data_IF_967141961943
#
_entry.id   IF_967141961943
#
_cell.length_a   1.000
_cell.length_b   1.000
_cell.length_c   1.000
_cell.angle_alpha   90.00
_cell.angle_beta   90.00
_cell.angle_gamma   90.00
#
_symmetry.space_group_name_H-M   'P 1'
#
loop_
_entity.id
_entity.type
_entity.pdbx_description
1 polymer ?
#
# COMPACT_ATOMS: atom_id res chain seq x y z
N UNK A 1 -34.94 8.34 1.17
CA UNK A 1 -35.47 9.87 1.16
C UNK A 1 -34.78 10.30 -0.01
N UNK A 2 -35.44 11.33 -0.53
CA UNK A 2 -34.78 12.05 -1.78
C UNK A 2 -34.74 13.41 -1.66
N UNK A 3 -33.71 13.97 -1.22
CA UNK A 3 -33.59 15.70 -0.70
C UNK A 3 -32.30 15.58 -1.10
N UNK A 4 -32.37 17.51 -1.16
CA UNK A 4 -30.98 18.49 -1.24
C UNK A 4 -30.87 18.83 -0.23
N UNK A 5 -29.39 18.18 0.73
CA UNK A 5 -29.08 18.87 1.75
C UNK A 5 -28.16 20.01 1.85
N UNK A 6 -28.21 21.40 1.78
CA UNK A 6 -27.03 22.67 1.30
C UNK A 6 -27.21 23.12 2.17
N UNK A 7 -25.64 23.12 2.95
CA UNK A 7 -24.65 24.12 3.94
C UNK A 7 -25.80 23.57 5.21
N UNK A 8 -25.76 21.98 5.38
CA UNK A 8 -26.19 21.40 6.92
C UNK A 8 -24.64 21.53 7.46
N UNK A 9 -24.89 22.29 8.73
CA UNK A 9 -23.26 22.43 9.37
C UNK A 9 -24.22 22.33 11.12
N UNK A 10 -23.08 21.30 11.90
CA UNK A 10 -22.97 21.05 12.86
C UNK A 10 -22.03 22.15 13.46
N UNK A 11 -22.68 22.27 14.99
CA UNK A 11 -22.31 23.09 15.87
C UNK A 11 -20.62 23.40 16.05
N UNK A 12 -19.70 24.19 15.85
CA UNK A 12 -18.43 24.42 16.07
C UNK A 12 -17.93 24.36 17.41
N UNK A 13 -19.07 24.63 18.12
CA UNK A 13 -18.45 25.45 19.59
C UNK A 13 -18.63 23.86 20.40
N UNK A 14 -19.38 22.94 19.48
CA UNK A 14 -19.15 21.60 20.12
C UNK A 14 -18.25 20.54 19.55
N UNK A 15 -17.21 19.77 19.97
CA UNK A 15 -16.20 19.29 19.71
C UNK A 15 -16.63 17.15 19.68
N UNK A 16 -18.16 17.46 19.13
CA UNK A 16 -18.99 16.32 19.15
C UNK A 16 -19.99 16.35 17.85
N UNK A 17 -19.86 17.30 17.23
CA UNK A 17 -21.19 17.54 16.00
C UNK A 17 -21.06 16.31 15.07
N UNK A 18 -21.76 15.68 15.34
CA UNK A 18 -21.87 14.20 14.17
C UNK A 18 -23.06 14.48 13.39
N UNK A 19 -22.44 14.33 11.83
CA UNK A 19 -23.03 13.98 10.67
C UNK A 19 -23.66 15.66 10.51
N UNK A 20 -23.00 16.55 9.05
CA UNK A 20 -23.16 17.81 9.37
C UNK A 20 -25.13 17.77 8.73
N UNK A 21 -25.11 16.86 7.61
CA UNK A 21 -26.82 16.77 7.20
C UNK A 21 -27.79 16.00 8.42
N UNK A 22 -27.04 14.73 8.15
CA UNK A 22 -27.48 13.23 9.31
C UNK A 22 -26.83 12.70 10.03
N UNK A 23 -27.32 12.45 11.10
CA UNK A 23 -26.80 11.58 12.19
C UNK A 23 -28.12 10.03 11.87
N UNK A 24 -27.30 9.06 12.13
CA UNK A 24 -27.97 7.85 12.00
C UNK A 24 -27.53 6.76 13.11
N UNK A 25 -28.83 6.70 13.87
CA UNK A 25 -28.29 5.47 14.65
C UNK A 25 -28.98 4.39 14.45
N UNK A 26 -28.14 3.13 13.64
CA UNK A 26 -28.68 2.01 13.42
C UNK A 26 -28.66 0.59 14.53
N UNK A 27 -29.82 0.07 14.87
CA UNK A 27 -29.55 -0.76 15.71
C UNK A 27 -30.42 -2.41 15.69
N UNK A 28 -30.61 -2.84 16.45
CA UNK A 28 -31.72 -4.50 16.20
C UNK A 28 -31.66 -4.45 14.82
N UNK A 29 -31.72 -4.58 13.61
CA UNK A 29 -31.53 -5.42 12.61
C UNK A 29 -32.20 -4.28 11.94
N UNK A 30 -32.50 -3.02 12.51
CA UNK A 30 -33.11 -1.89 11.81
C UNK A 30 -32.18 -1.77 9.98
N UNK A 31 -33.47 -1.42 8.85
CA UNK A 31 -32.71 -0.87 7.87
C UNK A 31 -33.42 0.65 7.56
N UNK A 32 -32.26 1.17 6.99
CA UNK A 32 -32.07 2.57 6.60
C UNK A 32 -31.70 2.28 4.75
N UNK A 33 -32.38 3.29 4.28
CA UNK A 33 -32.50 3.51 2.85
C UNK A 33 -32.33 5.24 2.26
N UNK A 34 -31.36 5.90 1.53
CA UNK A 34 -31.22 7.12 1.87
C UNK A 34 -30.49 6.87 -0.04
N UNK A 35 -31.50 7.51 -0.99
CA UNK A 35 -31.03 7.15 -1.93
C UNK A 35 -31.60 8.78 -2.91
N UNK A 36 -31.16 8.97 -4.23
CA UNK A 36 -31.17 10.29 -4.97
C UNK A 36 -31.05 11.21 -4.17
N UNK A 37 -30.02 11.34 -3.04
CA UNK A 37 -29.66 12.58 -2.09
C UNK A 37 -28.82 13.08 -2.29
N UNK A 38 -28.89 14.73 -2.22
CA UNK A 38 -27.21 15.67 -2.41
C UNK A 38 -27.18 16.21 -0.85
N UNK A 39 -25.63 15.80 -0.62
CA UNK A 39 -24.94 16.91 0.61
C UNK A 39 -23.87 17.40 -0.11
N UNK A 40 -24.11 18.81 -0.17
CA UNK A 40 -23.42 19.76 -0.53
C UNK A 40 -22.90 20.52 0.63
N UNK A 41 -22.06 21.32 0.64
CA UNK A 41 -21.20 22.11 1.69
C UNK A 41 -21.41 21.74 3.11
N UNK A 42 -22.07 20.67 3.23
CA UNK A 42 -22.65 20.11 4.79
C UNK A 42 -21.21 19.85 5.31
N UNK A 43 -21.21 20.65 6.94
CA UNK A 43 -19.97 20.73 7.77
C UNK A 43 -20.09 20.15 9.03
N UNK A 44 -19.77 19.31 9.80
CA UNK A 44 -19.34 18.50 10.74
C UNK A 44 -18.19 18.21 11.46
N UNK A 45 -18.22 17.69 13.05
CA UNK A 45 -16.78 17.76 13.29
C UNK A 45 -16.67 15.85 12.94
N UNK A 46 -17.34 14.93 12.74
CA UNK A 46 -17.21 14.11 12.12
C UNK A 46 -18.40 13.70 11.11
N UNK A 47 -18.10 13.47 9.72
CA UNK A 47 -19.33 13.00 8.93
C UNK A 47 -19.82 14.24 8.56
N UNK A 48 -18.91 14.95 7.81
CA UNK A 48 -19.42 16.36 7.06
C UNK A 48 -20.58 16.11 6.55
N UNK A 49 -21.13 15.24 5.84
CA UNK A 49 -22.69 14.78 5.02
C UNK A 49 -23.51 14.26 6.11
N UNK A 50 -22.71 12.72 5.99
CA UNK A 50 -23.45 11.61 6.76
C UNK A 50 -22.56 11.22 8.13
N UNK A 51 -23.28 10.72 8.98
CA UNK A 51 -22.24 9.96 10.42
C UNK A 51 -23.42 9.11 10.51
N UNK A 52 -22.89 7.83 10.58
CA UNK A 52 -23.56 6.41 11.37
C UNK A 52 -22.96 5.88 11.83
N UNK A 53 -23.51 5.45 13.30
CA UNK A 53 -23.29 4.27 14.45
C UNK A 53 -24.09 3.13 13.96
N UNK A 54 -23.21 2.04 13.48
CA UNK A 54 -24.06 0.43 13.12
C UNK A 54 -23.88 -0.34 14.41
N UNK A 55 -25.49 -0.92 15.09
CA UNK A 55 -25.10 -1.58 16.29
C UNK A 55 -26.18 -3.04 15.67
N UNK A 56 -25.83 -3.99 16.05
CA UNK A 56 -26.62 -5.03 16.33
C UNK A 56 -27.42 -5.34 15.23
N UNK A 57 -27.01 -5.64 13.74
CA UNK A 57 -27.53 -6.02 12.76
C UNK A 57 -28.07 -5.13 11.45
N UNK A 58 -27.80 -3.87 12.29
CA UNK A 58 -28.44 -2.45 11.24
C UNK A 58 -27.76 -2.30 9.79
N UNK A 59 -28.28 -2.51 8.96
CA UNK A 59 -28.60 -2.05 7.59
C UNK A 59 -28.54 -1.20 6.61
N UNK A 60 -27.52 -0.61 6.87
CA UNK A 60 -27.81 0.97 6.11
C UNK A 60 -27.02 0.73 4.10
N UNK A 61 -28.33 1.29 3.34
CA UNK A 61 -28.21 1.61 1.80
C UNK A 61 -27.68 3.02 1.71
N UNK A 62 -27.08 3.44 0.92
CA UNK A 62 -27.19 4.59 0.16
C UNK A 62 -26.82 3.92 -1.41
N UNK A 63 -27.59 4.99 -2.14
CA UNK A 63 -28.29 4.65 -3.07
C UNK A 63 -27.92 5.49 -4.25
N UNK A 64 -28.79 5.19 -5.69
CA UNK A 64 -29.49 5.88 -6.51
C UNK A 64 -28.48 7.23 -6.48
N UNK A 65 -26.85 7.24 -6.91
CA UNK A 65 -27.10 8.35 -7.35
C UNK A 65 -26.90 9.32 -6.41
N UNK A 66 -26.77 9.34 -5.16
CA UNK A 66 -26.52 9.86 -4.24
C UNK A 66 -25.15 10.78 -4.01
N UNK A 67 -24.77 12.05 -3.84
CA UNK A 67 -23.98 12.91 -4.29
C UNK A 67 -23.39 13.80 -2.87
N UNK A 68 -22.24 13.42 -2.60
CA UNK A 68 -21.55 14.53 -1.26
C UNK A 68 -20.29 15.39 -2.36
N UNK A 69 -20.59 16.41 -1.82
CA UNK A 69 -20.07 17.98 -2.98
C UNK A 69 -19.79 19.06 -1.80
N UNK A 70 -18.53 18.75 -1.62
CA UNK A 70 -17.62 19.91 -1.17
C UNK A 70 -18.02 20.28 0.61
N UNK A 71 -18.16 19.19 0.78
CA UNK A 71 -18.76 18.21 2.54
C UNK A 71 -17.14 18.38 3.33
N UNK A 72 -17.39 19.12 4.09
CA UNK A 72 -16.28 19.19 5.67
C UNK A 72 -16.40 18.27 6.58
N UNK A 73 -15.24 17.58 7.13
CA UNK A 73 -15.03 17.68 8.40
C UNK A 73 -13.70 18.20 9.00
N UNK A 74 -13.96 18.57 10.51
CA UNK A 74 -12.95 18.79 11.33
C UNK A 74 -12.36 17.98 11.92
N UNK A 75 -12.80 16.68 11.61
CA UNK A 75 -11.79 15.20 12.49
C UNK A 75 -12.02 14.04 11.53
N UNK A 76 -12.92 13.99 11.07
CA UNK A 76 -12.82 12.42 9.87
C UNK A 76 -14.11 12.03 9.13
N UNK A 77 -13.95 12.15 7.93
CA UNK A 77 -15.11 11.16 7.23
C UNK A 77 -15.67 13.03 6.24
N UNK A 78 -15.09 13.47 5.64
CA UNK A 78 -15.33 14.78 4.68
C UNK A 78 -16.50 14.60 4.35
N UNK A 79 -17.05 13.59 3.58
CA UNK A 79 -18.33 13.36 3.20
C UNK A 79 -19.27 12.38 3.58
N UNK A 80 -19.14 11.07 4.48
CA UNK A 80 -19.65 10.15 4.91
C UNK A 80 -18.28 9.36 5.98
N UNK A 81 -19.02 9.18 7.39
CA UNK A 81 -18.56 8.46 8.18
C UNK A 81 -19.38 7.60 9.06
N UNK A 82 -18.78 6.61 8.97
CA UNK A 82 -19.20 4.89 8.42
C UNK A 82 -18.79 4.21 10.54
N UNK A 83 -19.38 3.90 11.41
CA UNK A 83 -18.72 2.68 12.34
C UNK A 83 -19.60 1.80 12.32
N UNK A 84 -19.03 0.49 13.02
CA UNK A 84 -19.61 -1.06 12.98
C UNK A 84 -19.14 -1.24 14.53
N UNK A 85 -19.65 -1.06 15.60
CA UNK A 85 -19.24 -1.55 16.59
C UNK A 85 -19.96 -3.04 17.25
N UNK A 86 -20.80 -4.13 16.63
CA UNK A 86 -21.12 -5.04 16.71
C UNK A 86 -21.49 -6.00 15.67
N UNK A 87 -21.64 -7.44 15.86
CA UNK A 87 -21.47 -8.34 14.79
C UNK A 87 -23.15 -8.38 13.66
N UNK A 88 -22.81 -8.51 12.64
CA UNK A 88 -24.09 -9.02 11.60
C UNK A 88 -24.30 -7.57 10.98
N UNK A 89 -23.90 -6.71 11.26
CA UNK A 89 -23.73 -5.26 10.20
C UNK A 89 -24.00 -5.49 8.94
N UNK A 90 -24.72 -5.00 8.18
CA UNK A 90 -24.66 -4.68 6.44
C UNK A 90 -24.17 -2.88 6.26
N UNK A 91 -23.32 -2.83 5.25
CA UNK A 91 -23.38 -0.99 4.32
C UNK A 91 -22.81 -1.78 2.91
N UNK A 92 -23.87 -0.81 2.32
CA UNK A 92 -24.04 -0.81 1.20
C UNK A 92 -23.95 0.60 0.63
N UNK A 93 -22.81 1.19 -0.22
CA UNK A 93 -22.62 1.99 -0.77
C UNK A 93 -22.95 1.94 -2.16
N UNK A 94 -23.74 2.66 -2.57
CA UNK A 94 -23.84 2.13 -4.31
C UNK A 94 -24.32 3.26 -5.40
N UNK A 95 -23.62 3.37 -6.34
CA UNK A 95 -23.88 4.20 -7.33
C UNK A 95 -23.48 5.97 -6.65
N UNK A 96 -22.78 6.08 -5.99
CA UNK A 96 -22.25 7.26 -5.66
C UNK A 96 -21.54 7.98 -5.93
N UNK A 97 -21.44 9.42 -5.61
CA UNK A 97 -20.08 10.23 -5.90
C UNK A 97 -19.55 11.29 -5.63
N UNK A 98 -18.90 11.33 -4.92
CA UNK A 98 -18.18 12.12 -3.33
C UNK A 98 -17.14 13.15 -4.62
N UNK A 99 -17.38 14.31 -4.00
CA UNK A 99 -16.52 15.66 -4.63
C UNK A 99 -15.55 16.60 -3.76
N UNK A 100 -14.90 16.57 -4.16
CA UNK A 100 -14.17 17.96 -3.30
C UNK A 100 -14.39 18.03 -2.08
N UNK A 101 -14.85 16.51 -1.40
CA UNK A 101 -14.53 16.50 0.27
C UNK A 101 -13.64 16.72 0.80
N UNK A 102 -13.41 16.97 1.90
CA UNK A 102 -12.47 17.23 2.95
C UNK A 102 -12.24 16.70 4.69
N UNK A 103 -11.31 16.29 4.85
CA UNK A 103 -10.99 16.03 6.18
C UNK A 103 -9.83 16.67 6.77
N UNK A 104 -10.02 17.38 8.36
CA UNK A 104 -8.70 17.79 8.42
C UNK A 104 -7.77 16.75 8.96
N UNK A 105 -8.23 15.62 9.59
CA UNK A 105 -7.38 14.40 10.26
C UNK A 105 -7.44 13.11 8.91
N UNK A 106 -8.59 12.11 8.99
CA UNK A 106 -8.41 11.15 8.17
C UNK A 106 -10.21 11.17 7.23
N UNK A 107 -9.62 10.17 5.73
CA UNK A 107 -11.17 9.95 5.32
C UNK A 107 -11.46 12.04 4.33
N UNK A 108 -10.89 11.92 3.20
CA UNK A 108 -11.44 13.66 2.47
C UNK A 108 -13.19 13.05 2.21
N UNK A 109 -12.64 12.05 1.51
CA UNK A 109 -14.78 11.53 1.56
C UNK A 109 -15.16 10.44 2.11
N UNK A 110 -14.34 9.46 2.70
CA UNK A 110 -15.43 8.03 3.08
C UNK A 110 -14.66 7.92 4.67
N UNK A 111 -14.77 7.74 5.43
CA UNK A 111 -14.44 7.28 6.66
C UNK A 111 -15.17 5.51 6.95
N UNK A 112 -14.65 4.65 7.32
CA UNK A 112 -15.07 3.00 7.60
C UNK A 112 -14.13 2.84 8.82
N UNK A 113 -14.51 2.66 9.83
CA UNK A 113 -14.41 1.95 11.13
C UNK A 113 -15.41 0.63 11.54
N UNK A 114 -14.39 -0.22 11.12
CA UNK A 114 -14.84 -1.36 12.01
C UNK A 114 -14.18 -2.25 12.89
N UNK A 115 -15.43 -3.18 14.21
CA UNK A 115 -14.44 -3.48 14.89
C UNK A 115 -15.14 -4.59 15.62
N UNK A 116 -15.62 -4.99 14.39
CA UNK A 116 -16.41 -6.13 14.27
C UNK A 116 -17.03 -6.87 12.88
N UNK A 117 -18.22 -8.05 13.26
CA UNK A 117 -18.41 -8.63 11.98
C UNK A 117 -18.81 -7.65 10.99
N UNK A 118 -18.92 -7.46 10.18
CA UNK A 118 -19.87 -6.71 9.06
C UNK A 118 -19.23 -7.18 7.92
N UNK A 119 -20.20 -6.75 6.71
CA UNK A 119 -20.17 -7.11 5.40
C UNK A 119 -20.26 -5.81 4.89
N UNK A 120 -19.78 -4.76 4.02
CA UNK A 120 -19.66 -4.05 3.30
C UNK A 120 -20.02 -4.38 1.73
N UNK A 121 -19.77 -3.23 1.11
CA UNK A 121 -20.31 -3.34 -0.32
C UNK A 121 -20.16 -1.86 -0.51
N UNK A 122 -19.08 -1.44 -1.63
CA UNK A 122 -18.65 0.13 -1.84
C UNK A 122 -19.32 -0.70 -3.98
N UNK A 123 -19.70 -0.42 -4.33
CA UNK A 123 -20.28 -0.89 -5.76
C UNK A 123 -20.35 1.07 -6.72
N UNK A 124 -19.58 0.97 -7.65
CA UNK A 124 -20.26 1.97 -8.78
C UNK A 124 -19.51 3.19 -8.09
N UNK A 125 -18.54 3.77 -7.36
CA UNK A 125 -18.46 5.11 -6.51
C UNK A 125 -16.95 5.51 -7.00
N UNK A 126 -17.25 7.12 -7.47
CA UNK A 126 -16.20 7.46 -7.78
C UNK A 126 -16.09 8.38 -6.51
N UNK A 127 -15.16 8.84 -5.63
CA UNK A 127 -14.11 9.78 -5.14
C UNK A 127 -13.28 10.68 -5.84
N UNK A 128 -13.50 11.81 -6.08
CA UNK A 128 -12.71 12.53 -6.69
C UNK A 128 -12.06 14.23 -6.11
N UNK A 129 -11.03 14.53 -6.62
CA UNK A 129 -10.40 15.61 -5.64
C UNK A 129 -10.76 15.61 -4.30
N UNK A 130 -10.95 14.56 -3.42
CA UNK A 130 -10.81 14.62 -2.07
C UNK A 130 -9.83 14.89 -1.19
N UNK A 131 -9.52 15.27 -0.21
CA UNK A 131 -8.09 15.65 0.83
C UNK A 131 -8.52 15.23 1.99
N UNK A 132 -7.09 14.67 2.83
CA UNK A 132 -7.15 14.53 3.90
C UNK A 132 -5.92 14.70 4.37
N UNK A 133 -5.36 14.10 5.92
CA UNK A 133 -3.66 13.77 6.41
C UNK A 133 -3.75 12.71 5.81
N UNK A 134 -4.55 11.38 5.83
CA UNK A 134 -4.45 10.16 5.89
C UNK A 134 -5.95 9.65 5.17
N UNK A 135 -5.83 9.11 3.98
CA UNK A 135 -6.75 8.27 3.02
C UNK A 135 -7.66 9.99 2.50
N UNK A 136 -6.78 10.37 1.54
CA UNK A 136 -6.93 11.45 0.79
C UNK A 136 -8.88 11.02 0.43
N UNK A 137 -8.84 10.17 -0.21
CA UNK A 137 -10.13 9.93 -0.87
C UNK A 137 -10.97 9.07 0.39
N UNK A 138 -10.15 8.07 1.02
CA UNK A 138 -11.06 6.78 1.58
C UNK A 138 -9.99 6.73 2.81
N UNK A 139 -10.65 6.25 3.74
CA UNK A 139 -9.89 5.34 4.97
C UNK A 139 -10.67 4.52 5.71
N UNK A 140 -10.04 2.86 5.48
CA UNK A 140 -10.73 2.00 6.23
C UNK A 140 -10.11 1.33 7.61
N UNK A 141 -10.78 0.93 8.42
CA UNK A 141 -9.77 0.81 9.96
C UNK A 141 -10.35 -0.18 10.40
N UNK A 142 -9.69 -1.30 10.53
CA UNK A 142 -10.30 -2.32 11.26
C UNK A 142 -9.45 -2.78 12.35
N UNK A 143 -10.51 -2.93 13.52
CA UNK A 143 -9.81 -3.55 14.84
C UNK A 143 -10.07 -4.92 15.62
N UNK A 144 -10.08 -5.38 16.48
CA UNK A 144 -10.15 -6.37 17.18
C UNK A 144 -10.72 -7.70 16.46
N UNK A 145 -10.56 -8.62 16.89
CA UNK A 145 -10.88 -9.78 17.05
C UNK A 145 -12.31 -10.78 15.91
N UNK A 146 -12.56 -10.27 15.06
CA UNK A 146 -13.87 -10.74 14.09
C UNK A 146 -13.47 -10.64 12.45
N UNK A 147 -14.38 -11.21 11.78
CA UNK A 147 -14.30 -11.61 10.13
C UNK A 147 -15.10 -10.37 9.72
N UNK A 148 -14.19 -9.56 9.00
CA UNK A 148 -14.54 -8.92 7.84
C UNK A 148 -14.79 -9.06 6.97
N UNK A 149 -15.83 -9.11 5.78
CA UNK A 149 -16.21 -9.38 4.09
C UNK A 149 -15.73 -7.21 3.90
N UNK A 150 -15.03 -7.44 3.37
CA UNK A 150 -15.11 -6.00 2.14
C UNK A 150 -14.82 -5.93 1.13
N UNK A 151 -16.39 -5.99 -0.10
CA UNK A 151 -15.95 -5.87 -1.79
C UNK A 151 -16.24 -4.57 -2.10
N UNK A 152 -15.29 -4.42 -2.95
CA UNK A 152 -14.86 -2.83 -3.47
C UNK A 152 -15.33 -3.23 -4.93
N UNK A 153 -16.26 -2.96 -6.04
CA UNK A 153 -16.50 -3.27 -7.09
C UNK A 153 -16.64 -1.80 -8.19
N UNK A 154 -16.07 -1.30 -8.62
CA UNK A 154 -16.45 -0.54 -9.53
C UNK A 154 -16.11 0.91 -9.12
N UNK A 155 -15.33 0.59 -8.30
CA UNK A 155 -14.73 2.45 -7.12
C UNK A 155 -13.77 3.15 -8.52
N UNK A 156 -13.74 4.58 -8.74
CA UNK A 156 -12.85 4.71 -9.03
C UNK A 156 -12.63 6.00 -8.09
N UNK A 157 -11.04 5.90 -7.76
CA UNK A 157 -10.58 7.03 -6.79
C UNK A 157 -9.84 7.95 -7.92
N UNK A 158 -9.93 9.49 -8.04
CA UNK A 158 -8.84 10.44 -8.80
C UNK A 158 -8.80 11.66 -8.08
N UNK A 159 -7.64 12.25 -8.44
CA UNK A 159 -7.13 13.75 -8.18
C UNK A 159 -7.26 13.63 -6.35
N UNK A 160 -7.03 12.43 -5.69
CA UNK A 160 -7.24 12.67 -4.15
C UNK A 160 -5.72 12.91 -3.90
N UNK A 161 -5.89 13.64 -2.61
CA UNK A 161 -4.18 13.95 -1.72
C UNK A 161 -4.51 13.70 -0.45
N UNK A 162 -3.55 12.81 -0.24
CA UNK A 162 -3.73 12.86 1.64
C UNK A 162 -1.83 13.67 1.63
N UNK A 163 -1.73 14.36 3.12
CA UNK A 163 -0.76 15.03 3.19
C UNK A 163 0.20 13.90 3.94
N UNK A 164 -0.01 12.70 4.25
CA UNK A 164 0.84 11.84 5.11
C UNK A 164 -0.17 10.38 4.57
N UNK A 165 -0.64 9.39 4.63
CA UNK A 165 -0.86 8.33 3.81
C UNK A 165 -1.81 7.87 3.42
N UNK A 166 -1.76 7.55 1.66
CA UNK A 166 -2.66 6.99 0.90
C UNK A 166 -3.34 7.98 0.49
N UNK A 167 -2.86 8.54 -0.66
CA UNK A 167 -3.45 9.75 -1.40
C UNK A 167 -4.91 9.12 -1.63
N UNK A 168 -5.58 7.80 -2.52
CA UNK A 168 -6.76 7.71 -2.65
C UNK A 168 -7.64 7.29 -1.53
N UNK A 169 -6.53 5.74 -0.25
CA UNK A 169 -7.14 5.35 -0.02
C UNK A 169 -6.04 4.80 1.46
N UNK A 170 -6.22 4.66 2.27
CA UNK A 170 -5.49 3.98 3.23
C UNK A 170 -6.36 2.64 4.05
N UNK A 171 -5.80 2.12 4.45
CA UNK A 171 -6.06 0.50 4.99
C UNK A 171 -5.50 0.47 6.24
N UNK A 172 -6.31 0.07 7.35
CA UNK A 172 -5.63 -0.02 8.60
C UNK A 172 -6.30 -0.59 8.84
N UNK A 173 -5.59 -2.44 9.58
CA UNK A 173 -5.86 -3.62 9.69
C UNK A 173 -5.00 -3.99 10.87
N UNK A 174 -5.59 -4.22 12.24
CA UNK A 174 -5.44 -4.86 13.25
C UNK A 174 -5.75 -6.25 13.85
N UNK A 175 -6.21 -6.73 12.76
CA UNK A 175 -7.26 -7.66 13.17
C UNK A 175 -6.73 -9.40 13.63
N UNK A 176 -7.14 -9.98 14.53
CA UNK A 176 -6.19 -11.41 14.66
C UNK A 176 -7.09 -12.52 14.20
N UNK A 177 -8.33 -12.01 13.71
CA UNK A 177 -8.77 -13.68 12.58
C UNK A 177 -8.68 -12.52 11.01
N UNK A 178 -8.91 -13.93 10.34
CA UNK A 178 -8.48 -13.43 8.58
C UNK A 178 -9.52 -12.60 8.53
N UNK A 179 -9.45 -11.13 7.55
CA UNK A 179 -10.61 -10.71 7.21
C UNK A 179 -10.04 -10.67 5.79
N UNK A 180 -11.01 -10.24 4.82
CA UNK A 180 -11.24 -10.12 3.40
C UNK A 180 -11.60 -8.80 2.78
N UNK A 181 -10.55 -8.23 2.02
CA UNK A 181 -11.08 -7.26 0.87
C UNK A 181 -10.79 -7.88 0.14
N UNK A 182 -11.67 -7.69 -1.41
CA UNK A 182 -11.82 -7.94 -2.57
C UNK A 182 -12.19 -6.80 -3.43
N UNK A 183 -11.03 -6.45 -4.04
CA UNK A 183 -11.08 -5.08 -5.05
C UNK A 183 -11.11 -5.86 -6.66
N UNK A 184 -12.67 -4.95 -7.17
CA UNK A 184 -12.67 -5.57 -8.59
C UNK A 184 -12.98 -3.97 -9.36
N UNK A 185 -12.66 -4.17 -10.94
CA UNK A 185 -12.56 -2.79 -11.80
C UNK A 185 -12.29 -1.87 -10.95
N UNK A 186 -11.42 -1.53 -10.08
CA UNK A 186 -10.97 -0.76 -9.22
C UNK A 186 -9.99 -0.05 -9.94
N UNK A 187 -9.86 1.56 -10.19
CA UNK A 187 -8.88 2.29 -10.18
C UNK A 187 -8.50 3.89 -9.87
N UNK A 188 -7.10 3.73 -9.30
CA UNK A 188 -6.81 5.04 -8.83
C UNK A 188 -6.09 6.16 -10.27
N UNK A 189 -6.19 7.07 -9.58
CA UNK A 189 -5.56 8.01 -10.96
C UNK A 189 -5.29 9.65 -10.67
N UNK A 190 -4.49 9.62 -10.84
CA UNK A 190 -3.34 10.76 -10.16
C UNK A 190 -3.38 11.13 -8.52
N UNK A 191 -3.91 10.43 -7.83
CA UNK A 191 -3.16 10.45 -6.34
C UNK A 191 -2.22 10.77 -5.99
N UNK A 192 -2.34 11.33 -4.88
CA UNK A 192 -0.79 11.66 -4.11
C UNK A 192 -0.50 11.37 -2.51
N UNK A 193 0.03 11.43 -1.87
CA UNK A 193 0.53 10.89 -0.61
C UNK A 193 2.15 11.20 -0.31
N UNK A 194 2.18 11.16 1.09
CA UNK A 194 3.96 11.26 1.27
C UNK A 194 3.90 9.50 1.28
N UNK A 195 3.39 8.83 1.75
CA UNK A 195 3.22 7.49 1.15
C UNK A 195 2.32 6.45 0.63
N UNK A 196 1.99 5.91 -0.29
CA UNK A 196 1.52 5.21 -0.95
C UNK A 196 0.40 6.54 -1.52
N UNK A 197 1.10 6.45 -3.10
CA UNK A 197 0.43 7.95 -3.68
C UNK A 197 -1.43 7.52 -4.34
N UNK A 198 -1.58 5.98 -4.20
CA UNK A 198 -2.81 5.60 -4.63
C UNK A 198 -3.05 5.17 -3.29
N UNK A 199 -2.28 3.97 -2.98
CA UNK A 199 -3.01 3.38 -1.81
C UNK A 199 -2.17 3.24 -0.97
N UNK A 200 -2.25 3.56 0.55
CA UNK A 200 -1.14 3.12 1.84
C UNK A 200 -1.91 1.46 2.76
N UNK A 201 -1.27 0.57 2.47
CA UNK A 201 -1.70 -0.69 3.81
C UNK A 201 -0.72 -0.74 4.99
N UNK A 202 -1.45 -0.65 5.57
CA UNK A 202 -0.77 -1.20 6.83
C UNK A 202 -1.34 -2.22 7.56
N UNK A 203 -0.82 -3.55 7.43
CA UNK A 203 -1.43 -3.94 8.16
C UNK A 203 -0.38 -5.33 9.39
N UNK A 204 -1.28 -4.98 10.28
CA UNK A 204 -0.51 -5.19 11.63
C UNK A 204 -1.49 -6.89 12.21
N UNK A 205 -2.20 -7.01 11.27
CA UNK A 205 -3.40 -8.25 11.35
C UNK A 205 -3.75 -9.31 10.21
N UNK A 206 -4.58 -10.32 10.72
CA UNK A 206 -4.46 -11.09 9.54
C UNK A 206 -5.46 -10.46 8.56
N UNK A 207 -4.93 -10.32 7.55
CA UNK A 207 -5.91 -10.06 6.51
C UNK A 207 -5.29 -10.90 4.47
N UNK A 208 -6.65 -10.75 4.10
CA UNK A 208 -6.00 -11.60 2.63
C UNK A 208 -6.79 -10.39 1.73
N UNK A 209 -6.02 -10.29 0.90
CA UNK A 209 -6.27 -9.16 -0.14
C UNK A 209 -6.28 -9.92 -1.63
N UNK A 210 -7.51 -9.65 -1.95
CA UNK A 210 -7.68 -10.38 -3.33
C UNK A 210 -7.85 -9.02 -3.97
N UNK A 211 -7.99 -9.23 -5.62
CA UNK A 211 -8.58 -8.34 -6.96
C UNK A 211 -8.31 -9.26 -8.23
N UNK A 212 -8.99 -8.39 -9.08
CA UNK A 212 -9.50 -8.30 -10.36
C UNK A 212 -8.91 -6.99 -10.91
N UNK A 213 -8.30 -6.74 -11.82
CA UNK A 213 -8.49 -5.17 -12.96
C UNK A 213 -8.60 -4.52 -11.40
N UNK A 214 -7.50 -4.75 -10.84
CA UNK A 214 -7.18 -3.45 -9.73
C UNK A 214 -6.15 -2.52 -10.42
N UNK A 215 -6.18 -1.15 -10.76
CA UNK A 215 -5.04 -0.06 -11.64
C UNK A 215 -4.50 1.28 -10.45
N UNK A 216 -3.60 1.39 -10.91
CA UNK A 216 -3.11 2.87 -10.17
C UNK A 216 -2.20 3.35 -11.35
N UNK A 217 -2.77 4.50 -11.96
CA UNK A 217 -2.18 5.43 -12.78
C UNK A 217 -1.49 7.10 -12.18
N UNK A 218 -0.83 7.23 -12.47
CA UNK A 218 0.21 8.43 -12.38
C UNK A 218 -0.21 8.86 -11.02
N UNK A 219 0.16 8.10 -9.93
CA UNK A 219 -0.07 8.39 -8.68
C UNK A 219 1.50 8.60 -7.92
N UNK A 220 1.68 9.86 -6.87
CA UNK A 220 3.07 9.57 -6.41
C UNK A 220 2.86 10.06 -4.77
N UNK A 221 4.04 9.56 -4.59
CA UNK A 221 4.87 9.54 -3.33
C UNK A 221 5.60 10.69 -3.54
N UNK A 222 5.45 11.92 -2.53
CA UNK A 222 5.88 13.20 -2.90
C UNK A 222 5.60 13.90 -1.38
N UNK A 223 6.60 14.83 -1.22
CA UNK A 223 6.72 15.94 0.09
C UNK A 223 5.63 16.97 -0.62
N UNK A 224 5.41 17.44 0.45
CA UNK A 224 4.35 18.84 0.26
C UNK A 224 4.79 19.79 0.69
N UNK A 225 6.36 19.80 1.54
CA UNK A 225 6.92 21.38 2.43
C UNK A 225 6.16 21.01 3.49
N UNK A 226 6.61 20.28 4.46
CA UNK A 226 6.26 20.67 6.27
C UNK A 226 6.55 19.83 6.77
N UNK A 227 7.87 19.67 6.92
CA UNK A 227 8.53 18.67 8.09
C UNK A 227 8.45 17.71 8.13
N UNK A 228 7.26 16.54 7.28
CA UNK A 228 6.75 15.42 7.84
C UNK A 228 7.95 14.67 6.91
N UNK A 229 7.93 13.12 7.12
CA UNK A 229 8.97 12.63 6.52
C UNK A 229 8.57 11.20 6.49
N UNK A 230 8.11 11.06 4.73
CA UNK A 230 8.46 9.90 3.59
C UNK A 230 7.92 9.87 2.76
N UNK A 231 8.34 9.12 2.04
CA UNK A 231 8.04 9.58 0.25
C UNK A 231 8.36 8.33 -0.35
N UNK A 232 7.78 7.05 -0.26
CA UNK A 232 8.10 5.83 -1.03
C UNK A 232 6.84 4.99 -1.31
N UNK A 233 6.70 4.42 -2.10
CA UNK A 233 5.37 3.39 -2.92
C UNK A 233 4.53 4.40 -3.95
N UNK A 234 4.70 4.74 -4.64
CA UNK A 234 4.50 5.87 -5.58
C UNK A 234 2.80 5.76 -6.05
N UNK A 235 2.57 4.26 -6.49
CA UNK A 235 1.43 4.22 -6.14
C UNK A 235 0.77 3.53 -5.23
N UNK A 236 1.29 2.16 -4.59
CA UNK A 236 0.90 1.43 -3.01
C UNK A 236 2.51 1.47 -2.04
N UNK A 237 2.36 1.66 -1.22
CA UNK A 237 3.03 1.63 0.17
C UNK A 237 2.29 0.04 0.97
N UNK A 238 2.64 -0.90 1.35
CA UNK A 238 2.79 -1.92 2.10
C UNK A 238 3.74 -1.94 3.26
N UNK A 239 2.72 -2.10 3.99
CA UNK A 239 3.67 -2.22 5.22
C UNK A 239 3.54 -3.41 6.32
N UNK A 240 3.82 -4.53 6.56
CA UNK A 240 3.82 -5.46 7.03
C UNK A 240 4.27 -5.89 8.39
N UNK A 241 3.50 -5.19 9.65
CA UNK A 241 3.94 -5.53 10.80
C UNK A 241 3.04 -6.75 11.45
N UNK A 242 4.71 -7.95 12.04
CA UNK A 242 4.11 -9.32 12.08
C UNK A 242 3.88 -9.84 13.41
N UNK A 243 3.51 -10.72 13.82
CA UNK A 243 3.55 -11.77 15.00
C UNK A 243 2.09 -12.75 14.06
N UNK A 244 1.60 -12.64 12.98
CA UNK A 244 0.73 -13.86 12.65
C UNK A 244 0.65 -14.35 11.16
N UNK A 245 -0.21 -14.80 10.80
CA UNK A 245 0.01 -14.75 9.51
C UNK A 245 -1.08 -14.19 8.47
N UNK A 246 -0.83 -14.06 7.29
CA UNK A 246 -1.43 -12.77 6.30
C UNK A 246 -1.51 -13.57 4.64
N UNK A 247 -2.41 -12.94 4.09
CA UNK A 247 -2.22 -13.64 2.50
C UNK A 247 -2.48 -11.86 1.57
N UNK A 248 -1.66 -11.39 0.76
CA UNK A 248 -1.53 -10.51 0.29
C UNK A 248 -1.33 -11.00 -1.27
N UNK A 249 -3.09 -11.40 -1.70
CA UNK A 249 -2.36 -12.14 -3.62
C UNK A 249 -3.07 -11.32 -4.40
N UNK A 250 -2.76 -9.86 -4.99
CA UNK A 250 -3.06 -8.99 -5.55
C UNK A 250 -2.96 -9.74 -7.50
N UNK A 251 -3.89 -10.20 -7.80
CA UNK A 251 -3.98 -10.60 -9.08
C UNK A 251 -4.60 -9.62 -10.18
N UNK A 252 -4.11 -9.74 -11.14
CA UNK A 252 -4.85 -8.68 -12.31
C UNK A 252 -4.20 -7.18 -11.79
N UNK A 253 -2.96 -6.76 -11.06
CA UNK A 253 -2.49 -5.78 -10.49
C UNK A 253 -1.73 -4.78 -11.54
N UNK A 254 -2.13 -3.92 -12.16
CA UNK A 254 -1.92 -3.00 -13.61
C UNK A 254 -0.95 -1.92 -12.38
N UNK A 255 0.05 -1.62 -12.71
CA UNK A 255 1.01 0.20 -12.11
C UNK A 255 1.92 0.52 -12.70
N UNK A 256 1.36 1.73 -13.54
CA UNK A 256 1.76 2.64 -14.66
C UNK A 256 2.01 4.27 -14.14
N UNK A 257 3.17 4.62 -15.03
CA UNK A 257 3.35 6.01 -14.27
C UNK A 257 3.60 6.56 -12.73
N UNK A 258 3.59 5.61 -12.13
CA UNK A 258 3.42 5.86 -10.63
C UNK A 258 4.81 6.31 -10.43
N UNK A 259 5.20 7.58 -9.13
CA UNK A 259 6.37 8.01 -9.00
C UNK A 259 6.81 8.08 -7.50
N UNK A 260 7.90 7.84 -7.24
CA UNK A 260 8.65 7.99 -5.40
C UNK A 260 9.70 8.93 -5.75
N UNK A 261 9.42 10.15 -4.96
CA UNK A 261 9.83 11.15 -5.27
C UNK A 261 11.28 11.90 -3.41
N UNK A 262 11.83 11.40 -3.92
CA UNK A 262 13.04 11.70 -2.48
C UNK A 262 12.64 13.62 -1.69
N UNK A 263 12.93 13.41 -0.50
CA UNK A 263 12.94 14.50 -0.01
C UNK A 263 14.25 14.91 0.67
N UNK A 264 14.56 16.04 -0.53
CA UNK A 264 16.11 16.55 -0.05
C UNK A 264 16.78 17.28 1.38
N UNK A 265 15.85 17.36 2.03
CA UNK A 265 16.13 18.31 3.17
C UNK A 265 16.15 17.46 4.47
N UNK A 266 16.03 16.22 4.29
CA UNK A 266 16.86 15.16 5.49
C UNK A 266 17.02 13.46 4.41
N UNK A 267 18.37 13.36 4.77
CA UNK A 267 18.78 11.98 4.68
C UNK A 267 17.96 11.16 5.41
N UNK A 268 17.08 10.55 6.61
CA UNK A 268 16.62 10.08 7.30
C UNK A 268 14.96 10.76 7.73
N UNK A 269 14.20 9.71 8.05
CA UNK A 269 13.92 8.67 7.17
C UNK A 269 14.04 8.58 5.62
N UNK A 270 14.58 7.07 5.23
CA UNK A 270 14.72 7.42 3.56
C UNK A 270 13.50 7.45 2.80
N UNK A 271 13.77 8.53 1.55
CA UNK A 271 12.58 8.01 0.80
C UNK A 271 12.79 8.08 -0.83
N UNK A 272 11.57 8.15 -1.77
CA UNK A 272 12.01 8.26 -3.15
C UNK A 272 12.10 6.67 -3.45
N UNK A 273 11.94 5.91 -2.76
CA UNK A 273 11.56 4.30 -2.78
C UNK A 273 10.76 4.05 -3.82
N UNK A 274 10.81 2.75 -4.50
CA UNK A 274 9.89 1.71 -5.14
C UNK A 274 8.74 2.76 -5.71
N UNK A 275 8.73 3.02 -6.94
CA UNK A 275 8.17 4.09 -7.84
C UNK A 275 6.85 3.63 -7.66
N UNK A 276 6.45 2.42 -8.21
CA UNK A 276 4.87 1.65 -7.74
C UNK A 276 4.90 1.80 -7.11
N UNK A 277 5.75 0.35 -6.36
CA UNK A 277 5.22 -0.19 -4.83
C UNK A 277 6.60 0.01 -3.93
N UNK A 278 6.08 -0.15 -2.72
CA UNK A 278 7.30 -0.31 -1.46
C UNK A 278 6.54 -0.95 -0.81
N UNK A 279 7.32 -2.09 -0.30
CA UNK A 279 6.49 -3.34 0.23
C UNK A 279 7.93 -3.15 1.65
N UNK A 280 7.50 -3.10 2.89
CA UNK A 280 7.88 -3.12 4.18
C UNK A 280 7.50 -4.32 5.02
N UNK A 281 8.58 -4.69 5.48
CA UNK A 281 8.26 -5.27 7.01
C UNK A 281 9.04 -5.03 8.52
N UNK A 282 8.16 -5.40 9.48
CA UNK A 282 8.64 -5.12 11.00
C UNK A 282 9.40 -6.23 11.67
N UNK A 283 8.93 -7.57 10.96
CA UNK A 283 9.54 -8.77 11.43
C UNK A 283 9.81 -9.81 9.84
N UNK A 284 10.06 -10.82 10.78
CA UNK A 284 10.68 -12.07 9.97
C UNK A 284 9.19 -12.32 9.10
N UNK A 285 9.84 -12.60 7.68
CA UNK A 285 8.57 -12.98 7.29
C UNK A 285 8.90 -14.84 7.19
N UNK A 286 7.61 -15.46 6.76
CA UNK A 286 7.37 -16.90 6.73
C UNK A 286 7.00 -17.49 5.92
N UNK A 287 7.28 -17.97 4.68
CA UNK A 287 6.59 -18.45 3.46
C UNK A 287 5.78 -19.47 4.17
N UNK A 288 5.56 -20.00 4.53
CA UNK A 288 4.60 -20.88 5.17
C UNK A 288 3.53 -20.76 5.78
N UNK A 289 3.48 -19.91 6.51
CA UNK A 289 2.04 -18.97 6.41
C UNK A 289 1.52 -17.68 6.33
N UNK A 290 2.75 -17.16 5.40
CA UNK A 290 2.47 -15.42 4.48
C UNK A 290 2.67 -15.60 3.12
N UNK A 291 1.72 -15.49 2.22
CA UNK A 291 1.44 -15.73 1.16
C UNK A 291 1.83 -13.95 0.32
N UNK A 292 3.12 -13.80 -0.46
CA UNK A 292 2.77 -12.53 -0.93
C UNK A 292 2.95 -12.98 -2.36
N UNK A 293 2.12 -12.76 -3.33
CA UNK A 293 1.88 -13.02 -4.49
C UNK A 293 1.22 -12.10 -5.63
N UNK A 294 2.64 -11.45 -6.36
CA UNK A 294 2.58 -10.68 -7.53
C UNK A 294 1.91 -10.87 -9.12
N UNK A 295 2.04 -12.97 -8.99
CA UNK A 295 1.91 -13.26 -10.50
C UNK A 295 0.46 -12.75 -11.00
N UNK A 296 1.17 -12.33 -12.46
CA UNK A 296 0.22 -11.29 -13.38
C UNK A 296 0.00 -9.99 -12.89
N UNK A 297 1.00 -9.35 -11.80
CA UNK A 297 1.06 -8.07 -11.97
C UNK A 297 1.93 -7.12 -13.74
N UNK A 298 0.98 -6.78 -13.94
CA UNK A 298 1.71 -5.47 -14.88
C UNK A 298 2.40 -3.95 -14.31
N UNK A 299 3.41 -3.95 -14.61
CA UNK A 299 4.41 -2.84 -13.96
C UNK A 299 5.31 -2.12 -14.81
N UNK A 300 4.85 -0.64 -15.30
CA UNK A 300 5.02 -0.13 -15.88
C UNK A 300 5.51 1.62 -15.77
N UNK A 301 6.54 1.93 -16.31
CA UNK A 301 6.80 3.15 -16.73
C UNK A 301 6.94 3.89 -15.41
N UNK A 302 7.38 3.44 -14.44
CA UNK A 302 7.12 4.02 -12.64
C UNK A 302 8.26 4.57 -12.35
N UNK A 303 8.63 4.92 -12.08
CA UNK A 303 10.28 6.43 -11.39
C UNK A 303 10.29 6.49 -9.90
N UNK A 304 11.44 6.18 -9.49
CA UNK A 304 12.00 6.17 -7.87
C UNK A 304 13.12 7.11 -8.31
N UNK A 305 13.19 7.99 -6.88
CA UNK A 305 14.02 8.81 -7.36
C UNK A 305 15.57 8.08 -6.64
N UNK A 306 15.42 7.10 -5.79
CA UNK A 306 16.87 6.54 -5.27
C UNK A 306 17.09 4.74 -6.00
N UNK A 307 15.83 3.89 -5.65
CA UNK A 307 15.63 2.98 -6.18
C UNK A 307 14.42 2.06 -6.12
N UNK A 308 14.33 0.90 -6.61
CA UNK A 308 13.33 0.50 -7.30
C UNK A 308 11.96 1.16 -8.17
N UNK A 309 12.45 1.07 -9.30
CA UNK A 309 11.56 2.36 -10.13
C UNK A 309 10.57 1.00 -10.18
N UNK A 310 9.90 0.16 -10.23
CA UNK A 310 8.93 -0.25 -10.45
C UNK A 310 8.37 -0.88 -9.06
N UNK A 311 9.20 -1.45 -8.28
CA UNK A 311 9.23 -2.44 -6.79
C UNK A 311 10.39 -2.10 -5.77
N UNK A 312 10.15 -1.69 -4.90
CA UNK A 312 11.45 -1.92 -3.54
C UNK A 312 10.71 -2.63 -2.34
N UNK A 313 11.51 -3.58 -2.29
CA UNK A 313 11.11 -4.52 -0.96
C UNK A 313 12.13 -4.34 0.43
N UNK A 314 11.40 -3.94 1.58
CA UNK A 314 12.46 -4.06 2.65
C UNK A 314 12.24 -5.32 3.82
N UNK A 315 13.10 -6.34 3.63
CA UNK A 315 12.53 -7.06 4.52
C UNK A 315 13.71 -7.83 4.98
N UNK A 316 13.81 -8.58 6.58
CA UNK A 316 15.02 -9.35 6.72
C UNK A 316 14.79 -10.28 6.05
N UNK A 317 14.10 -11.37 5.30
CA UNK A 317 14.17 -12.95 4.54
C UNK A 317 13.62 -12.36 3.41
N UNK A 318 14.39 -11.28 2.79
CA UNK A 318 14.09 -11.05 1.23
C UNK A 318 14.71 -12.07 0.51
N UNK A 319 15.87 -12.59 0.84
CA UNK A 319 16.23 -14.09 -0.48
C UNK A 319 15.28 -14.67 -0.35
N UNK A 320 14.34 -15.04 0.91
CA UNK A 320 13.09 -16.47 1.09
C UNK A 320 12.06 -15.91 0.32
N UNK A 321 11.75 -14.66 0.28
CA UNK A 321 10.89 -13.80 -0.33
C UNK A 321 11.26 -14.08 -1.86
N UNK A 322 11.95 -13.89 -2.31
CA UNK A 322 12.44 -13.43 -4.05
C UNK A 322 12.93 -15.51 -4.46
N UNK A 323 13.21 -16.65 -3.52
CA UNK A 323 13.30 -17.43 -4.07
C UNK A 323 11.92 -18.21 -4.04
N UNK A 324 10.72 -17.82 -2.99
CA UNK A 324 9.55 -18.66 -3.37
C UNK A 324 8.74 -18.81 -4.69
N UNK A 325 8.63 -20.13 -4.53
CA UNK A 325 8.56 -20.88 -6.22
C UNK A 325 9.56 -20.97 -6.91
N UNK A 326 9.19 -21.00 -8.39
CA UNK A 326 10.43 -21.21 -9.38
C UNK A 326 10.99 -19.31 -9.70
N UNK A 327 12.00 -19.38 -9.97
CA UNK A 327 12.67 -18.03 -10.85
C UNK A 327 11.80 -16.66 -10.19
N UNK A 328 11.52 -16.80 -8.83
CA UNK A 328 11.32 -15.61 -8.48
C UNK A 328 9.88 -14.85 -8.98
N UNK A 329 9.12 -16.12 -9.30
CA UNK A 329 7.37 -15.23 -10.30
C UNK A 329 6.55 -15.57 -8.65
N UNK A 330 6.55 -15.47 -7.62
CA UNK A 330 5.79 -14.55 -6.50
C UNK A 330 6.28 -12.71 -6.67
N UNK A 331 7.31 -12.83 -7.02
CA UNK A 331 7.50 -11.27 -6.88
C UNK A 331 7.69 -10.40 -8.43
N UNK A 332 8.36 -11.35 -9.25
CA UNK A 332 8.92 -10.74 -10.04
C UNK A 332 7.95 -10.00 -11.31
N UNK A 333 6.58 -10.74 -11.21
CA UNK A 333 5.88 -9.74 -12.29
C UNK A 333 5.44 -9.92 -13.56
N UNK A 334 5.72 -8.65 -14.40
CA UNK A 334 5.87 -9.12 -15.89
C UNK A 334 7.72 -8.63 -15.95
N UNK A 335 8.42 -8.43 -15.39
CA UNK A 335 9.99 -8.57 -15.45
C UNK A 335 10.75 -9.89 -16.52
N UNK A 336 11.60 -9.78 -16.66
CA UNK A 336 12.30 -10.64 -17.64
C UNK A 336 13.42 -10.36 -17.31
N UNK A 337 14.14 -11.43 -17.03
CA UNK A 337 15.54 -11.96 -16.74
C UNK A 337 16.00 -11.92 -18.29
N UNK A 338 17.17 -11.01 -17.60
CA UNK A 338 18.56 -10.87 -18.79
C UNK A 338 18.00 -9.65 -19.80
N UNK A 339 16.84 -8.88 -19.99
CA UNK A 339 16.12 -7.95 -20.70
C UNK A 339 15.69 -6.89 -20.43
N UNK A 340 14.79 -6.87 -19.15
CA UNK A 340 14.51 -5.98 -18.06
C UNK A 340 15.80 -4.99 -17.28
N UNK A 341 15.54 -3.92 -17.08
CA UNK A 341 16.44 -3.07 -16.40
C UNK A 341 16.38 -3.65 -14.93
N UNK A 342 17.65 -4.02 -14.24
CA UNK A 342 17.72 -4.20 -12.72
C UNK A 342 17.18 -3.60 -11.78
N UNK A 343 17.45 -2.31 -12.26
CA UNK A 343 16.67 -1.32 -11.11
C UNK A 343 15.52 -1.04 -11.33
N UNK A 344 14.80 -1.86 -12.10
CA UNK A 344 13.73 -1.69 -11.94
C UNK A 344 12.76 -2.36 -10.47
N UNK A 345 13.95 -3.85 -9.97
CA UNK A 345 13.44 -4.37 -8.89
C UNK A 345 14.31 -4.36 -7.82
N UNK A 346 14.39 -3.88 -7.06
CA UNK A 346 15.70 -3.70 -5.45
C UNK A 346 15.29 -4.54 -4.60
N UNK A 347 15.76 -4.25 -3.67
CA UNK A 347 15.43 -4.82 -2.18
C UNK A 347 16.72 -4.70 -0.99
N UNK A 348 16.86 -3.84 0.15
CA UNK A 348 17.17 -4.34 1.00
C UNK A 348 16.99 -5.11 2.41
N UNK A 349 17.83 -6.18 2.92
CA UNK A 349 17.49 -7.70 3.74
C UNK A 349 17.82 -7.14 4.94
N UNK A 350 16.66 -5.94 5.52
CA UNK A 350 16.66 -5.42 6.69
C UNK A 350 15.53 -5.36 7.33
N UNK A 351 14.92 -4.89 9.06
CA UNK A 351 13.54 -4.47 9.02
C UNK A 351 13.36 -2.98 8.58
N UNK A 352 12.13 -2.72 8.70
CA UNK A 352 11.70 -1.44 8.56
C UNK A 352 12.40 -0.66 9.62
N UNK A 353 12.52 -0.92 10.74
CA UNK A 353 13.10 -0.34 11.94
C UNK A 353 14.92 0.07 11.59
N UNK A 354 15.00 -0.80 10.73
CA UNK A 354 16.84 -0.43 10.39
C UNK A 354 16.80 0.39 9.18
N UNK A 355 15.96 -0.09 8.43
CA UNK A 355 15.40 1.01 6.94
C UNK A 355 15.45 2.59 7.30
N UNK A 356 14.44 2.64 8.08
CA UNK A 356 13.80 4.28 8.78
C UNK A 356 15.35 4.54 9.13
N UNK A 357 16.45 4.43 9.97
CA UNK A 357 17.64 4.54 10.36
C UNK A 357 18.65 4.84 9.73
N UNK A 358 19.10 4.11 8.72
CA UNK A 358 19.92 3.70 7.48
C UNK A 358 19.66 5.42 6.50
N UNK A 359 21.27 5.79 6.60
CA UNK A 359 21.12 6.76 5.65
C UNK A 359 21.29 6.45 4.36
N UNK A 360 21.41 7.50 2.95
CA UNK A 360 21.14 7.00 1.85
C UNK A 360 22.39 6.01 1.40
N UNK A 361 23.16 6.23 1.83
CA UNK A 361 25.11 5.43 1.69
C UNK A 361 24.85 3.70 2.34
N UNK A 362 24.23 4.23 3.32
CA UNK A 362 23.85 2.81 3.88
C UNK A 362 22.93 1.83 3.04
N UNK A 363 22.06 2.51 2.53
CA UNK A 363 21.05 1.58 1.92
C UNK A 363 21.77 1.32 0.49
N UNK A 364 22.21 1.96 -0.44
CA UNK A 364 23.15 1.82 -1.41
C UNK A 364 24.15 0.65 -1.16
N UNK A 365 24.42 0.60 -0.32
CA UNK A 365 25.89 -0.65 0.10
C UNK A 365 25.34 -1.80 0.02
N UNK A 366 24.26 -2.04 0.82
CA UNK A 366 22.99 -3.12 1.65
C UNK A 366 21.89 -3.77 0.58
N UNK A 367 22.13 -2.53 -0.37
CA UNK A 367 20.92 -3.46 -1.43
C UNK A 367 21.14 -3.99 -1.94
N UNK A 368 20.26 -4.96 -2.83
CA UNK A 368 20.55 -6.03 -4.17
C UNK A 368 19.74 -5.45 -5.00
N UNK A 369 19.77 -6.08 -6.36
CA UNK A 369 18.29 -6.31 -7.50
C UNK A 369 18.56 -7.24 -7.15
N UNK A 370 17.15 -7.69 -7.42
CA UNK A 370 15.94 -9.10 -6.83
C UNK A 370 16.06 -10.11 -7.71
N UNK A 371 16.83 -9.72 -9.24
CA UNK A 371 16.99 -10.95 -9.49
C UNK A 371 18.20 -11.77 -9.40
N UNK A 372 19.63 -11.22 -8.49
CA UNK A 372 20.19 -11.99 -7.85
C UNK A 372 20.07 -12.98 -7.28
N UNK A 373 18.60 -12.97 -6.18
CA UNK A 373 18.25 -14.21 -5.15
C UNK A 373 17.21 -15.07 -6.54
N UNK A 374 17.12 -15.17 -7.41
CA UNK A 374 16.57 -16.66 -8.49
C UNK A 374 17.17 -16.40 -9.15
N UNK A 375 17.57 -15.61 -10.20
CA UNK A 375 19.10 -16.52 -10.45
C UNK A 375 19.89 -17.05 -10.28
N UNK A 376 20.10 -18.22 -10.11
CA UNK A 376 21.36 -18.94 -9.20
C UNK A 376 21.78 -19.99 -10.28
N UNK A 377 22.11 -19.53 -11.55
CA UNK A 377 22.49 -20.70 -12.35
C UNK A 377 24.64 -20.99 -11.89
N UNK A 378 24.37 -22.05 -11.94
CA UNK A 378 25.64 -22.06 -10.83
C UNK A 378 26.56 -22.71 -12.25
N UNK A 379 26.72 -22.81 -13.36
CA UNK A 379 27.88 -22.42 -14.16
C UNK A 379 27.98 -21.41 -14.57
N UNK A 380 27.49 -20.10 -14.04
CA UNK A 380 27.79 -19.16 -14.55
C UNK A 380 29.15 -18.58 -13.95
N UNK A 381 29.84 -17.61 -14.34
CA UNK A 381 30.82 -17.12 -14.40
C UNK A 381 30.57 -15.54 -13.12
N UNK A 382 31.31 -15.64 -12.29
CA UNK A 382 31.41 -15.08 -10.95
C UNK A 382 32.40 -13.17 -11.19
N UNK A 383 31.22 -12.08 -10.97
CA UNK A 383 32.48 -11.30 -11.62
C UNK A 383 32.87 -10.21 -10.08
N UNK A 384 34.53 -10.04 -10.25
CA UNK A 384 35.07 -9.59 -9.59
C UNK A 384 35.67 -8.12 -9.49
N UNK A 385 35.20 -6.93 -9.44
CA UNK A 385 35.61 -6.03 -9.51
C UNK A 385 36.20 -5.06 -8.57
N UNK A 386 37.30 -4.57 -8.81
CA UNK A 386 38.54 -4.52 -7.77
C UNK A 386 38.48 -2.91 -7.89
N UNK A 387 38.90 -2.37 -9.23
CA UNK A 387 38.61 -0.80 -9.48
C UNK A 387 39.04 -0.40 -10.60
N UNK A 388 38.10 -0.14 -11.84
CA UNK A 388 37.79 0.59 -12.94
C UNK A 388 37.71 1.54 -12.94
N UNK A 389 38.47 2.82 -13.35
CA UNK A 389 38.11 4.23 -13.83
C UNK A 389 36.45 5.07 -12.60
N UNK A 390 35.53 4.49 -12.86
CA UNK A 390 34.23 4.61 -12.43
C UNK A 390 33.30 4.34 -10.98
N UNK A 391 33.63 2.83 -10.98
CA UNK A 391 32.94 1.77 -10.13
C UNK A 391 33.62 0.71 -9.46
N UNK A 392 33.55 0.73 -8.34
CA UNK A 392 33.97 -0.84 -7.72
C UNK A 392 33.01 -1.96 -7.12
N UNK A 393 33.16 -2.66 -7.37
CA UNK A 393 32.29 -4.13 -7.07
C UNK A 393 32.11 -4.09 -5.52
N UNK A 394 30.95 -4.46 -4.73
CA UNK A 394 30.95 -4.52 -3.50
C UNK A 394 30.66 -5.97 -2.85
N UNK A 395 31.48 -6.45 -1.99
CA UNK A 395 31.24 -7.57 -1.12
C UNK A 395 29.75 -7.65 -0.20
N UNK A 396 29.29 -8.15 -0.99
CA UNK A 396 27.71 -8.66 -0.21
C UNK A 396 26.85 -9.70 -0.74
N UNK A 397 26.43 -10.42 -0.07
CA UNK A 397 25.68 -11.37 0.26
C UNK A 397 24.85 -11.61 -1.32
N UNK A 398 25.18 -12.25 -2.51
CA UNK A 398 24.13 -12.58 -3.60
C UNK A 398 24.99 -11.15 -4.40
N UNK A 399 26.47 -10.62 -3.99
CA UNK A 399 27.08 -10.57 -4.98
C UNK A 399 28.04 -11.48 -6.59
N UNK A 400 28.33 -11.19 -7.57
CA UNK A 400 29.13 -11.88 -8.42
C UNK A 400 28.16 -12.10 -9.59
N UNK A 401 27.40 -10.82 -9.98
CA UNK A 401 26.77 -11.37 -11.03
C UNK A 401 27.78 -9.67 -11.88
N UNK A 402 27.13 -9.83 -13.26
CA UNK A 402 28.15 -8.85 -14.03
C UNK A 402 27.56 -7.43 -13.83
N UNK A 403 26.47 -7.02 -13.32
CA UNK A 403 25.66 -6.18 -13.00
C UNK A 403 25.93 -5.59 -11.26
N UNK A 404 26.22 -6.77 -10.54
CA UNK A 404 26.37 -6.61 -9.23
C UNK A 404 27.68 -7.16 -8.85
N UNK A 405 29.18 -6.88 -9.24
CA UNK A 405 30.15 -7.44 -9.16
C UNK A 405 30.66 -7.46 -7.25
N UNK A 406 31.30 -8.65 -7.17
CA UNK A 406 31.85 -8.70 -5.86
C UNK A 406 33.63 -7.76 -6.12
N UNK A 407 33.58 -7.08 -4.73
CA UNK A 407 34.83 -6.73 -4.97
C UNK A 407 36.03 -6.97 -4.36
N UNK A 408 36.00 -8.46 -4.43
CA UNK A 408 37.10 -9.13 -3.48
C UNK A 408 37.48 -10.41 -4.09
N UNK A 409 38.03 -11.12 -4.47
CA UNK A 409 38.15 -12.55 -5.39
C UNK A 409 37.92 -13.67 -3.81
N UNK A 410 38.34 -13.11 -2.82
CA UNK A 410 37.69 -14.14 -1.62
C UNK A 410 35.97 -14.05 -1.59
N UNK A 411 35.66 -13.19 -1.17
CA UNK A 411 34.36 -13.16 -1.11
C UNK A 411 33.20 -13.98 -2.34
N UNK A 412 33.46 -13.41 -3.67
CA UNK A 412 33.53 -14.32 -4.63
C UNK A 412 33.68 -15.47 -4.27
N UNK A 413 34.68 -16.24 -4.47
CA UNK A 413 34.70 -17.56 -3.73
C UNK A 413 33.81 -17.99 -2.71
N UNK A 414 33.24 -17.60 -1.46
CA UNK A 414 32.60 -17.65 -0.53
C UNK A 414 31.22 -17.65 -1.81
N UNK A 415 30.64 -16.76 -2.23
CA UNK A 415 29.50 -16.60 -2.89
C UNK A 415 29.30 -17.45 -3.60
N UNK A 416 29.97 -18.43 -4.64
CA UNK A 416 29.98 -19.16 -5.56
C UNK A 416 29.71 -20.54 -4.39
N UNK A 417 30.59 -20.92 -3.31
CA UNK A 417 30.25 -21.69 -2.63
C UNK A 417 29.05 -21.92 -2.10
N UNK A 418 28.25 -20.97 -0.94
CA UNK A 418 27.56 -20.55 -0.42
C UNK A 418 25.96 -20.59 -1.71
N UNK A 419 25.95 -20.46 -3.13
CA UNK A 419 25.12 -20.79 -4.27
C UNK A 419 25.30 -21.86 -4.86
N UNK A 420 25.88 -22.76 -4.72
CA UNK A 420 25.92 -24.19 -5.18
C UNK A 420 25.91 -24.65 -4.03
N UNK A 421 26.31 -24.87 -3.43
CA UNK A 421 26.38 -25.94 -2.05
C UNK A 421 25.85 -25.23 -0.47
N UNK A 422 25.04 -24.18 -0.47
CA UNK A 422 24.75 -23.70 0.93
C UNK A 422 25.25 -23.34 1.66
N UNK A 423 26.25 -23.42 1.68
CA UNK A 423 27.26 -22.66 2.96
C UNK A 423 28.51 -22.20 2.11
N UNK A 424 28.92 -20.79 2.55
CA UNK A 424 30.43 -20.16 1.91
C UNK A 424 31.19 -21.32 2.60
N UNK A 425 31.51 -22.12 3.42
CA UNK A 425 32.42 -22.78 3.67
C UNK A 425 32.92 -24.39 2.92
N UNK A 426 31.58 -24.99 2.24
CA UNK A 426 31.22 -26.06 1.30
C UNK A 426 32.21 -25.72 0.09
N UNK A 427 32.88 -27.11 -0.04
CA UNK A 427 33.93 -27.47 -0.57
C UNK A 427 32.99 -27.77 -2.64
N UNK A 428 33.58 -27.03 -3.18
CA UNK A 428 32.77 -27.00 -4.68
C UNK A 428 34.15 -27.50 -5.79
N UNK A 429 34.08 -28.53 -6.55
CA UNK A 429 34.82 -28.75 -7.57
C UNK A 429 35.14 -27.82 -8.39
N UNK A 430 34.43 -26.53 -8.72
CA UNK A 430 34.97 -25.83 -9.64
C UNK A 430 33.45 -24.33 -9.56
N UNK A 431 34.85 -23.39 -9.84
CA UNK A 431 34.91 -21.72 -9.20
C UNK A 431 34.73 -21.45 -10.58
N UNK A 432 34.14 -20.67 -11.20
CA UNK A 432 34.35 -19.65 -12.33
C UNK A 432 34.33 -18.51 -12.08
N UNK A 433 35.15 -17.63 -12.47
CA UNK A 433 35.60 -16.15 -12.18
C UNK A 433 35.83 -15.27 -13.05
N UNK A 434 35.64 -14.10 -13.15
CA UNK A 434 35.25 -13.22 -14.56
C UNK A 434 35.92 -11.78 -13.79
N UNK A 435 36.14 -10.91 -14.41
CA UNK A 435 37.13 -9.68 -13.63
C UNK A 435 36.71 -9.04 -14.99
#
# INVERSE_FOLDING_TARGET
>A
MNTNFIRCNGSLNDNGSLGGAIYILMRNQCQAIISNCKFQQCQAYSGGGIFTDMFNGGNLTIDGQCQFIDCYSYNTGGGLYISNYNAGSIFILQDAYLKGCKSASSAGGIYIFNMNEAVFHINNVTVDNCRANSGGGLLLVVFYNQYQQLFISGLTVSNCTASDRGGGMRIYNEAVVNDTIEFRDTSFVNCSALDGGGIDLQIWGILSIFSSNLTFRNCSARNWGGGILNGNGGGIYINLNISTQYEVVIKDLLVQNCKATTNISQSKPPTGYGGGIFLTSNKDYNPSTNVIDFRGLKIYNNSADKAGQSLYVVMIKLAELCQQGESGEYIKGNYTDGISQYNELEGIPVDSKTFNSCSSSQIKYQQNYLESYWDLDPNEIYYVQYIQSQSTGIDQEYCGRIYQPCKTIEYALQQISFRKAGSITSFVDQKNIGF
#
